data_IF_886424215914
#
_entry.id   IF_886424215914
#
_cell.length_a   1.000
_cell.length_b   1.000
_cell.length_c   1.000
_cell.angle_alpha   90.00
_cell.angle_beta   90.00
_cell.angle_gamma   90.00
#
_symmetry.space_group_name_H-M   'P 1'
#
loop_
_entity.id
_entity.type
_entity.pdbx_description
1 polymer ?
#
# COMPACT_ATOMS: atom_id res chain seq x y z
N UNK A 1 11.25 6.73 -14.64
CA UNK A 1 10.21 6.87 -15.58
C UNK A 1 11.02 6.09 -16.70
N UNK A 2 10.94 4.35 -17.14
CA UNK A 2 11.44 4.30 -17.97
C UNK A 2 11.61 4.93 -19.59
N UNK A 3 12.15 4.41 -20.76
CA UNK A 3 11.53 5.53 -22.24
C UNK A 3 10.44 4.76 -22.49
N UNK A 4 9.88 5.99 -22.30
CA UNK A 4 8.50 5.43 -23.09
C UNK A 4 8.02 5.72 -24.52
N UNK A 5 8.68 4.05 -24.56
CA UNK A 5 8.50 3.59 -26.54
C UNK A 5 7.13 3.61 -26.58
N UNK A 6 6.63 4.43 -27.22
CA UNK A 6 5.02 4.15 -27.93
C UNK A 6 4.64 3.52 -28.82
N UNK A 7 5.31 2.81 -29.30
CA UNK A 7 5.72 1.68 -30.49
C UNK A 7 5.17 -0.25 -29.45
N UNK A 8 6.51 0.07 -28.57
CA UNK A 8 6.45 -1.08 -27.50
C UNK A 8 5.05 -1.09 -26.60
N UNK A 9 4.65 -0.11 -26.43
CA UNK A 9 3.55 0.34 -25.67
C UNK A 9 2.12 -0.40 -26.17
N UNK A 10 1.82 0.19 -27.45
CA UNK A 10 0.70 0.30 -28.24
C UNK A 10 0.78 -1.45 -29.05
N UNK A 11 1.91 -2.02 -29.03
CA UNK A 11 2.20 -3.71 -29.46
C UNK A 11 1.60 -4.51 -28.04
N UNK A 12 1.78 -4.08 -26.93
CA UNK A 12 0.96 -4.72 -25.58
C UNK A 12 0.12 -4.63 -25.23
N UNK A 13 -0.69 -3.38 -25.88
CA UNK A 13 -2.24 -2.96 -25.66
C UNK A 13 -2.54 -3.83 -26.68
N UNK A 14 -2.08 -4.32 -28.47
CA UNK A 14 -2.76 -4.82 -28.98
C UNK A 14 -3.46 -6.21 -28.84
N UNK A 15 -2.29 -6.67 -27.59
CA UNK A 15 -2.37 -7.99 -27.22
C UNK A 15 -3.40 -8.15 -26.37
N UNK A 16 -4.15 -7.87 -25.70
CA UNK A 16 -5.52 -7.21 -24.91
C UNK A 16 -6.92 -7.18 -25.73
N UNK A 17 -7.90 -8.18 -25.16
CA UNK A 17 -9.48 -8.53 -25.51
C UNK A 17 -10.29 -7.08 -25.19
N UNK A 18 -9.75 -6.07 -26.92
CA UNK A 18 -10.58 -4.84 -26.74
C UNK A 18 -11.59 -4.64 -27.42
N UNK A 19 -12.71 -3.64 -26.71
CA UNK A 19 -13.32 -3.26 -27.82
C UNK A 19 -13.19 -2.01 -28.66
N UNK A 20 -13.31 -2.41 -30.19
CA UNK A 20 -12.67 -1.28 -30.73
C UNK A 20 -11.06 -1.14 -31.17
N UNK A 21 -10.56 0.07 -31.99
CA UNK A 21 -9.59 -0.12 -32.01
C UNK A 21 -9.02 1.00 -31.16
N UNK A 22 -7.61 0.91 -31.21
CA UNK A 22 -6.79 1.93 -29.58
C UNK A 22 -6.74 3.20 -31.03
N UNK A 23 -7.42 4.17 -30.31
CA UNK A 23 -7.14 5.60 -30.64
C UNK A 23 -5.48 6.07 -29.97
N UNK A 24 -5.43 5.70 -28.87
CA UNK A 24 -3.90 6.06 -28.20
C UNK A 24 -3.78 5.50 -26.81
N UNK A 25 -2.50 5.59 -26.68
CA UNK A 25 -1.43 5.11 -25.23
C UNK A 25 -0.59 6.66 -24.81
N UNK A 26 -1.37 6.53 -23.69
CA UNK A 26 -0.13 7.68 -22.93
C UNK A 26 -0.10 7.46 -21.75
N UNK A 27 1.11 8.24 -21.20
CA UNK A 27 1.55 7.50 -19.55
C UNK A 27 0.61 8.13 -18.88
N UNK A 28 -0.08 7.66 -17.57
CA UNK A 28 -0.95 8.00 -16.61
C UNK A 28 -1.15 7.92 -15.26
N UNK A 29 -1.02 8.75 -14.50
CA UNK A 29 -0.62 8.62 -13.15
C UNK A 29 0.10 8.95 -12.48
N UNK A 30 0.87 8.97 -11.59
CA UNK A 30 2.25 9.43 -10.93
C UNK A 30 3.12 8.34 -9.89
N UNK A 31 2.26 6.88 -10.35
CA UNK A 31 2.54 5.51 -9.49
C UNK A 31 4.33 5.38 -9.61
N UNK A 32 4.87 5.05 -8.25
CA UNK A 32 6.14 4.76 -8.56
C UNK A 32 7.04 3.62 -8.84
N UNK A 33 6.06 2.47 -8.34
CA UNK A 33 6.35 1.15 -8.96
C UNK A 33 6.54 0.64 -10.70
N UNK A 34 4.68 0.56 -11.01
CA UNK A 34 4.64 0.03 -12.15
C UNK A 34 4.89 1.42 -12.97
N UNK A 35 5.13 1.16 -14.46
CA UNK A 35 4.92 2.14 -15.97
C UNK A 35 2.99 1.96 -15.90
N UNK A 36 2.82 2.99 -15.87
CA UNK A 36 1.07 2.91 -16.21
C UNK A 36 0.64 3.64 -17.42
N UNK A 37 -0.34 3.21 -18.20
CA UNK A 37 -0.54 3.78 -19.26
C UNK A 37 -2.38 4.55 -19.62
N UNK A 38 -2.70 5.07 -19.90
CA UNK A 38 -3.93 5.09 -20.62
C UNK A 38 -4.43 4.77 -21.69
N UNK A 39 -5.23 3.46 -22.11
CA UNK A 39 -5.56 3.24 -23.67
C UNK A 39 -6.91 3.61 -23.37
N UNK A 40 -7.35 4.30 -24.92
CA UNK A 40 -8.17 4.97 -25.65
C UNK A 40 -8.50 4.20 -26.94
N UNK A 41 -10.11 3.74 -26.98
CA UNK A 41 -10.36 2.88 -28.43
C UNK A 41 -11.43 3.61 -29.19
N UNK A 42 -11.75 3.13 -30.36
CA UNK A 42 -12.53 3.97 -31.19
C UNK A 42 -14.20 3.86 -30.71
N UNK A 43 -14.47 2.94 -29.42
CA UNK A 43 -15.39 2.98 -28.89
C UNK A 43 -15.74 4.05 -28.09
N UNK A 44 -16.58 4.69 -28.15
CA UNK A 44 -17.27 5.64 -26.87
C UNK A 44 -18.63 5.15 -26.31
N UNK A 45 -17.86 3.72 -25.19
CA UNK A 45 -18.52 3.26 -24.12
C UNK A 45 -18.40 3.93 -22.87
N UNK A 46 -17.97 5.30 -22.87
CA UNK A 46 -17.01 5.61 -21.67
C UNK A 46 -16.48 4.33 -20.53
N UNK A 47 -15.32 3.84 -21.33
CA UNK A 47 -14.44 3.22 -20.94
C UNK A 47 -13.41 3.07 -21.85
N UNK A 48 -12.45 3.55 -20.60
CA UNK A 48 -10.92 3.51 -20.82
C UNK A 48 -10.26 2.23 -19.98
N UNK A 49 -9.13 2.17 -20.90
CA UNK A 49 -8.68 0.62 -19.92
C UNK A 49 -6.86 1.20 -19.38
N UNK A 50 -6.14 0.67 -18.38
CA UNK A 50 -5.13 0.92 -17.54
C UNK A 50 -4.06 -0.02 -18.42
N UNK A 51 -3.14 0.02 -19.16
CA UNK A 51 -2.41 -0.71 -19.08
C UNK A 51 -1.09 -0.51 -18.53
N UNK A 52 -0.58 -1.67 -17.70
CA UNK A 52 0.71 -1.71 -16.69
C UNK A 52 2.13 -2.41 -17.23
N UNK A 53 2.96 -1.97 -17.30
CA UNK A 53 4.03 -2.74 -17.50
C UNK A 53 4.61 -3.00 -15.98
N UNK A 54 4.49 -3.93 -15.47
CA UNK A 54 4.69 -5.01 -14.22
C UNK A 54 6.47 -4.75 -14.00
N UNK A 55 6.63 -3.60 -12.93
CA UNK A 55 7.64 -3.75 -12.07
C UNK A 55 8.67 -5.45 -12.10
N UNK A 56 8.58 -6.30 -12.74
CA UNK A 56 9.26 -7.75 -12.01
C UNK A 56 10.68 -7.97 -11.73
N UNK A 57 11.25 -6.52 -11.47
CA UNK A 57 12.26 -6.73 -10.38
C UNK A 57 12.17 -6.73 -8.79
N UNK A 58 11.29 -5.80 -9.12
CA UNK A 58 10.40 -5.37 -7.67
C UNK A 58 9.49 -7.13 -7.42
N UNK A 59 8.70 -7.40 -8.21
CA UNK A 59 8.13 -8.73 -8.04
C UNK A 59 8.27 -10.24 -9.32
N UNK A 60 8.97 -10.61 -8.42
CA UNK A 60 9.96 -11.14 -9.62
C UNK A 60 8.88 -13.09 -10.03
N UNK A 61 7.86 -12.94 -9.11
CA UNK A 61 6.96 -13.98 -9.54
C UNK A 61 5.69 -13.12 -9.53
N UNK A 62 6.04 -12.97 -11.19
CA UNK A 62 4.70 -12.34 -11.93
C UNK A 62 3.68 -13.27 -11.42
N UNK A 63 3.51 -14.38 -11.66
CA UNK A 63 2.57 -15.83 -12.02
C UNK A 63 2.04 -15.53 -10.66
N UNK A 64 2.22 -15.24 -9.67
CA UNK A 64 1.54 -15.33 -8.44
C UNK A 64 1.19 -14.00 -8.11
N UNK A 65 1.88 -12.72 -8.55
CA UNK A 65 0.89 -11.34 -8.38
C UNK A 65 -0.08 -11.66 -9.11
N UNK A 66 -0.49 -12.03 -10.59
CA UNK A 66 -1.45 -11.99 -11.28
C UNK A 66 -2.38 -13.07 -10.40
N UNK A 67 -2.10 -14.45 -10.14
CA UNK A 67 -2.73 -15.09 -9.61
C UNK A 67 -3.63 -14.59 -8.02
N UNK A 68 -2.79 -13.84 -7.11
CA UNK A 68 -3.54 -13.10 -6.56
C UNK A 68 -3.92 -11.97 -6.44
N UNK A 69 -4.45 -11.06 -7.50
CA UNK A 69 -5.19 -10.44 -7.86
C UNK A 69 -6.49 -10.94 -8.72
N UNK A 70 -6.38 -11.72 -9.59
CA UNK A 70 -7.49 -12.30 -10.32
C UNK A 70 -8.52 -13.06 -8.57
N UNK A 71 -7.83 -13.97 -8.16
CA UNK A 71 -8.67 -14.35 -6.94
C UNK A 71 -9.42 -13.61 -6.01
N UNK A 72 -8.41 -12.15 -5.65
CA UNK A 72 -8.84 -10.97 -5.13
C UNK A 72 -9.95 -10.23 -5.77
N UNK A 73 -9.95 -9.75 -7.23
CA UNK A 73 -11.14 -8.88 -8.01
C UNK A 73 -12.31 -9.84 -8.38
N UNK A 74 -12.13 -11.43 -8.39
CA UNK A 74 -13.04 -12.30 -8.35
C UNK A 74 -13.93 -12.62 -7.52
N UNK A 75 -13.53 -12.56 -6.61
CA UNK A 75 -14.12 -12.65 -4.82
C UNK A 75 -14.84 -10.95 -4.59
N UNK A 76 -14.13 -10.14 -4.66
CA UNK A 76 -14.70 -8.92 -4.56
C UNK A 76 -15.76 -8.62 -5.29
N UNK A 77 -15.75 -9.08 -6.68
CA UNK A 77 -16.71 -8.97 -7.52
C UNK A 77 -18.19 -9.59 -7.35
N UNK A 78 -18.04 -10.89 -6.31
CA UNK A 78 -19.37 -11.62 -5.84
C UNK A 78 -19.86 -10.25 -4.91
N UNK A 79 -18.91 -10.00 -3.79
CA UNK A 79 -19.68 -9.11 -2.84
C UNK A 79 -19.81 -7.88 -3.01
N UNK A 80 -19.81 -7.20 -3.76
CA UNK A 80 -20.29 -5.99 -4.20
C UNK A 80 -21.70 -5.74 -4.83
N UNK A 81 -22.53 -5.14 -4.53
CA UNK A 81 -23.76 -5.04 -4.45
C UNK A 81 -24.20 -3.09 -5.36
N UNK A 82 -24.38 -3.16 -6.58
CA UNK A 82 -24.37 -2.16 -7.09
C UNK A 82 -25.66 -1.87 -7.92
N UNK A 83 -25.67 -0.48 -7.63
CA UNK A 83 -27.43 -0.34 -8.20
C UNK A 83 -27.42 -0.39 -9.74
N UNK A 84 -28.77 -0.31 -9.87
CA UNK A 84 -29.11 -0.41 -10.97
C UNK A 84 -28.63 0.41 -12.45
N UNK A 85 -28.08 -0.01 -13.48
CA UNK A 85 -27.47 0.49 -14.65
C UNK A 85 -25.88 0.58 -14.24
N UNK A 86 -25.53 0.70 -13.17
CA UNK A 86 -24.05 0.60 -12.81
C UNK A 86 -23.09 -0.51 -12.93
N UNK A 87 -21.90 -0.39 -12.92
CA UNK A 87 -21.01 -1.61 -13.25
C UNK A 87 -20.09 -1.93 -12.38
N UNK A 88 -19.74 -3.36 -11.91
CA UNK A 88 -19.24 -4.09 -11.15
C UNK A 88 -17.76 -3.51 -11.66
N UNK A 89 -17.06 -3.39 -12.11
CA UNK A 89 -16.08 -2.29 -12.72
C UNK A 89 -15.66 -1.02 -12.69
N UNK A 90 -17.01 -0.73 -12.24
CA UNK A 90 -16.80 0.79 -11.69
C UNK A 90 -16.86 0.78 -10.19
N UNK A 91 -16.47 -0.32 -9.51
CA UNK A 91 -15.85 -0.54 -8.26
C UNK A 91 -15.22 -1.73 -7.46
N UNK A 92 -14.52 -2.50 -8.80
CA UNK A 92 -13.73 -3.30 -8.47
C UNK A 92 -12.79 -3.77 -9.34
N UNK A 93 -11.35 -3.82 -9.48
CA UNK A 93 -10.44 -3.63 -10.30
C UNK A 93 -10.64 -4.89 -11.09
N UNK A 94 -11.14 -4.87 -12.41
CA UNK A 94 -11.47 -5.73 -13.68
C UNK A 94 -10.44 -6.23 -14.54
N UNK A 95 -9.59 -7.11 -14.37
CA UNK A 95 -8.49 -7.32 -15.64
C UNK A 95 -9.14 -7.43 -17.33
N UNK A 96 -8.87 -6.89 -17.99
CA UNK A 96 -9.04 -7.37 -19.13
C UNK A 96 -7.83 -8.39 -20.15
N UNK A 97 -8.16 -9.70 -20.01
CA UNK A 97 -7.31 -10.91 -20.65
C UNK A 97 -7.10 -10.37 -21.83
N UNK A 98 -5.77 -11.27 -22.20
CA UNK A 98 -5.75 -11.03 -23.72
C UNK A 98 -6.32 -12.28 -24.67
N UNK A 99 -5.88 -11.89 -26.12
CA UNK A 99 -6.60 -12.34 -26.72
C UNK A 99 -6.79 -14.40 -26.96
N UNK A 100 -5.78 -14.79 -26.31
CA UNK A 100 -5.21 -15.93 -25.89
C UNK A 100 -5.84 -16.42 -24.36
N UNK A 101 -7.42 -15.51 -23.85
CA UNK A 101 -7.54 -15.56 -22.15
C UNK A 101 -6.48 -15.59 -20.96
N UNK A 102 -5.18 -15.51 -21.28
CA UNK A 102 -4.46 -14.85 -20.23
C UNK A 102 -4.81 -13.90 -18.93
N UNK A 103 -4.13 -13.35 -18.34
CA UNK A 103 -4.02 -11.91 -17.63
C UNK A 103 -3.19 -11.01 -17.75
N UNK A 104 -2.16 -11.65 -18.47
CA UNK A 104 -0.98 -11.16 -18.91
C UNK A 104 -0.20 -11.57 -19.92
N UNK A 105 0.80 -10.65 -20.68
CA UNK A 105 1.95 -11.06 -21.19
C UNK A 105 3.03 -10.80 -20.99
N UNK A 106 4.15 -11.86 -21.58
CA UNK A 106 5.51 -10.95 -21.67
C UNK A 106 6.07 -10.73 -23.06
N UNK A 107 6.62 -9.82 -23.40
CA UNK A 107 6.97 -8.97 -24.57
C UNK A 107 8.23 -9.71 -25.15
N UNK A 108 8.95 -9.69 -26.18
CA UNK A 108 10.43 -9.97 -26.58
C UNK A 108 11.45 -9.37 -26.24
N UNK A 109 11.15 -8.34 -25.24
CA UNK A 109 12.32 -7.28 -24.49
C UNK A 109 12.25 -8.51 -23.06
N UNK A 110 11.01 -9.05 -22.87
CA UNK A 110 11.12 -9.85 -21.55
C UNK A 110 10.69 -9.18 -20.50
N UNK A 111 9.40 -7.66 -20.79
CA UNK A 111 8.75 -7.15 -20.28
C UNK A 111 7.53 -7.89 -20.30
N UNK A 112 6.90 -7.75 -18.61
CA UNK A 112 5.55 -8.30 -18.33
C UNK A 112 4.50 -7.19 -18.31
N UNK A 113 3.11 -7.53 -18.94
CA UNK A 113 2.18 -6.43 -18.91
C UNK A 113 0.69 -7.41 -18.67
N UNK A 114 0.31 -6.22 -17.98
CA UNK A 114 -1.28 -6.42 -17.66
C UNK A 114 -2.47 -5.53 -17.83
N UNK A 115 -3.29 -5.86 -18.19
CA UNK A 115 -4.69 -4.24 -18.68
C UNK A 115 -5.75 -4.56 -17.59
N UNK A 116 -6.40 -3.37 -17.11
CA UNK A 116 -7.42 -3.20 -16.11
C UNK A 116 -8.23 -2.53 -16.92
N UNK A 117 -9.97 -2.14 -16.87
CA UNK A 117 -10.62 -1.83 -17.02
C UNK A 117 -10.03 -0.37 -16.21
N UNK A 118 -10.19 1.00 -16.80
CA UNK A 118 -10.00 2.04 -15.69
C UNK A 118 -11.53 2.57 -15.32
N UNK A 119 -11.04 2.69 -14.32
CA UNK A 119 -12.68 3.37 -13.14
C UNK A 119 -12.56 5.01 -13.52
N UNK A 120 -13.21 5.17 -14.25
CA UNK A 120 -13.75 6.86 -14.37
C UNK A 120 -14.44 7.58 -13.47
N UNK A 121 -14.31 8.93 -13.47
CA UNK A 121 -15.00 9.58 -12.45
C UNK A 121 -14.49 9.50 -11.06
N UNK A 122 -13.32 9.03 -10.83
CA UNK A 122 -13.10 9.02 -9.28
C UNK A 122 -11.54 10.58 -9.22
N UNK A 123 -11.22 10.28 -7.99
CA UNK A 123 -10.15 10.89 -7.69
C UNK A 123 -9.51 10.24 -6.28
N UNK A 124 -8.18 10.47 -6.25
CA UNK A 124 -6.88 9.98 -4.96
C UNK A 124 -6.80 10.98 -5.00
N UNK A 125 -5.79 11.23 -3.56
CA UNK A 125 -5.29 12.22 -2.71
C UNK A 125 -3.95 11.72 -2.54
N UNK A 126 -2.79 12.40 -2.45
CA UNK A 126 -1.60 12.18 -2.19
C UNK A 126 -1.60 12.37 -0.96
N UNK A 127 -2.15 13.66 -0.57
CA UNK A 127 -2.29 13.78 1.24
C UNK A 127 -3.81 14.23 1.68
N UNK A 128 -3.97 13.64 2.89
CA UNK A 128 -5.29 13.82 3.42
C UNK A 128 -5.92 15.24 4.20
N UNK A 129 -6.59 16.13 3.63
CA UNK A 129 -6.98 17.73 4.17
C UNK A 129 -7.64 17.45 5.14
N UNK A 130 -9.11 16.62 4.96
CA UNK A 130 -9.92 16.74 5.80
C UNK A 130 -10.56 15.39 6.75
N UNK A 131 -11.22 15.16 7.71
CA UNK A 131 -11.45 14.50 8.50
C UNK A 131 -12.76 13.54 7.48
N UNK A 132 -13.20 13.95 6.29
CA UNK A 132 -14.17 13.39 5.72
C UNK A 132 -13.59 12.48 4.86
N UNK A 133 -12.37 12.55 4.16
CA UNK A 133 -11.24 12.14 3.65
C UNK A 133 -10.65 10.91 4.43
N UNK A 134 -10.45 11.38 5.55
CA UNK A 134 -10.02 10.39 6.51
C UNK A 134 -10.94 9.10 6.99
N UNK A 135 -12.32 9.99 7.03
CA UNK A 135 -13.12 8.71 7.49
C UNK A 135 -13.35 7.67 5.92
N UNK A 136 -13.78 7.97 5.15
CA UNK A 136 -13.82 7.62 3.59
C UNK A 136 -12.71 6.24 3.54
N UNK A 137 -11.60 6.94 3.61
CA UNK A 137 -10.42 6.52 3.76
C UNK A 137 -10.48 4.71 4.68
N UNK A 138 -10.75 5.19 5.95
CA UNK A 138 -10.93 4.21 7.07
C UNK A 138 -12.11 3.15 6.74
N UNK A 139 -13.24 3.56 5.74
CA UNK A 139 -14.10 2.75 5.50
C UNK A 139 -13.94 1.93 4.26
N UNK A 140 -12.76 2.67 3.63
CA UNK A 140 -12.42 2.10 2.37
C UNK A 140 -11.67 0.19 2.73
N UNK A 141 -10.70 0.85 3.07
CA UNK A 141 -9.82 -0.36 3.89
C UNK A 141 -10.39 -1.47 5.01
N UNK A 142 -11.63 -0.85 5.65
CA UNK A 142 -11.98 -1.84 6.49
C UNK A 142 -13.32 -2.54 6.03
N UNK A 143 -14.00 -1.98 4.89
CA UNK A 143 -14.81 -2.61 4.02
C UNK A 143 -14.01 -3.70 2.98
N UNK A 144 -12.59 -2.94 2.39
CA UNK A 144 -12.18 -4.45 1.54
C UNK A 144 -11.61 -5.34 2.72
N UNK A 145 -10.87 -5.23 3.67
CA UNK A 145 -10.79 -6.50 4.82
C UNK A 145 -12.01 -7.23 4.87
N UNK A 146 -12.87 -6.51 5.39
CA UNK A 146 -14.59 -6.92 5.83
C UNK A 146 -14.54 -7.72 4.50
N UNK A 147 -14.62 -7.81 2.75
CA UNK A 147 -15.14 -8.10 1.65
C UNK A 147 -14.55 -9.46 1.64
N UNK A 148 -12.77 -9.74 2.05
CA UNK A 148 -11.73 -10.49 1.77
C UNK A 148 -11.84 -11.26 3.30
N UNK A 149 -12.48 -10.79 4.12
CA UNK A 149 -12.11 -11.94 5.21
C UNK A 149 -12.90 -13.45 5.65
N UNK A 150 -13.86 -13.70 4.28
CA UNK A 150 -14.30 -15.31 4.38
C UNK A 150 -13.50 -15.72 2.79
N UNK A 151 -12.47 -15.02 2.81
CA UNK A 151 -11.44 -15.71 1.63
C UNK A 151 -10.25 -16.45 2.40
N UNK A 152 -9.93 -17.56 1.95
CA UNK A 152 -9.09 -18.50 2.57
C UNK A 152 -7.61 -18.01 2.11
N UNK A 153 -6.91 -17.37 2.88
CA UNK A 153 -5.27 -16.64 3.34
C UNK A 153 -4.32 -17.67 2.47
N UNK A 154 -4.53 -19.12 2.44
CA UNK A 154 -3.51 -19.80 2.13
C UNK A 154 -3.75 -19.78 0.56
N UNK A 155 -4.49 -19.25 -0.20
CA UNK A 155 -4.92 -19.47 -1.45
C UNK A 155 -4.18 -18.49 -2.01
N UNK A 156 -3.36 -17.15 -1.32
CA UNK A 156 -2.71 -15.82 -1.94
C UNK A 156 -1.38 -16.60 -1.73
N UNK A 157 -0.80 -15.73 -2.74
CA UNK A 157 1.20 -16.20 -3.00
C UNK A 157 1.29 -14.42 -2.06
N UNK A 158 2.57 -15.30 -1.00
CA UNK A 158 3.38 -14.15 -0.64
C UNK A 158 4.22 -14.17 -1.84
N UNK A 159 4.11 -12.54 -2.83
CA UNK A 159 4.79 -11.98 -3.62
C UNK A 159 5.98 -11.53 -3.58
N UNK A 160 6.26 -10.97 -2.13
CA UNK A 160 7.34 -10.08 -1.73
C UNK A 160 7.36 -10.58 -0.16
N UNK A 161 7.84 -11.80 -0.07
CA UNK A 161 8.91 -12.10 1.30
C UNK A 161 9.42 -11.16 2.06
N UNK A 162 8.90 -11.53 3.39
CA UNK A 162 9.43 -11.18 4.80
C UNK A 162 9.07 -9.19 4.12
N UNK A 163 8.18 -8.62 3.67
CA UNK A 163 7.69 -7.43 3.58
C UNK A 163 7.77 -6.70 4.65
N UNK A 164 7.01 -6.88 5.53
CA UNK A 164 6.31 -6.83 6.91
C UNK A 164 6.81 -7.65 7.98
N UNK A 165 7.87 -8.46 7.77
CA UNK A 165 8.36 -8.75 8.63
C UNK A 165 9.62 -7.39 9.12
N UNK A 166 9.72 -7.27 10.46
CA UNK A 166 10.44 -6.37 11.44
C UNK A 166 11.59 -6.65 12.12
N UNK A 167 11.50 -8.39 12.57
CA UNK A 167 12.51 -9.38 13.04
C UNK A 167 13.50 -9.23 11.30
N UNK A 168 13.10 -9.13 10.57
CA UNK A 168 13.89 -9.33 9.36
C UNK A 168 14.89 -7.91 9.12
N UNK A 169 13.81 -6.85 8.96
CA UNK A 169 14.32 -5.16 8.70
C UNK A 169 15.43 -5.24 9.66
N UNK A 170 15.20 -5.11 10.90
CA UNK A 170 16.22 -5.12 12.01
C UNK A 170 17.28 -5.80 11.85
N UNK A 171 17.34 -7.21 11.49
CA UNK A 171 18.30 -7.97 11.24
C UNK A 171 19.22 -7.40 9.82
N UNK A 172 18.77 -6.89 8.80
CA UNK A 172 19.26 -5.70 7.89
C UNK A 172 19.85 -5.26 8.19
N UNK A 173 19.36 -4.08 9.39
CA UNK A 173 19.92 -2.93 10.14
C UNK A 173 21.34 -3.04 10.77
N UNK A 174 21.35 -4.62 11.45
CA UNK A 174 22.48 -5.26 12.33
C UNK A 174 23.27 -5.11 11.18
N UNK A 175 23.43 -6.06 9.94
CA UNK A 175 24.43 -6.35 9.11
C UNK A 175 24.78 -5.13 8.47
N UNK A 176 24.21 -4.41 7.68
CA UNK A 176 24.42 -2.66 7.23
C UNK A 176 25.04 -2.32 8.46
N UNK A 177 25.08 -1.72 9.88
CA UNK A 177 25.63 -1.50 10.72
C UNK A 177 27.23 -2.35 10.50
N UNK A 178 27.37 -3.44 10.63
CA UNK A 178 28.42 -4.26 10.99
C UNK A 178 29.61 -4.01 9.71
N UNK A 179 29.08 -3.89 8.59
CA UNK A 179 29.81 -3.77 7.20
C UNK A 179 30.22 -2.56 7.08
N UNK A 180 28.92 -0.97 8.00
CA UNK A 180 29.24 -0.13 7.95
C UNK A 180 30.11 0.69 6.27
N UNK A 181 29.50 0.26 5.52
CA UNK A 181 30.57 0.43 4.10
C UNK A 181 30.68 2.22 4.07
N UNK A 182 29.21 2.85 4.22
CA UNK A 182 29.77 4.48 4.04
C UNK A 182 30.30 4.87 5.20
N UNK A 183 30.60 4.66 6.21
CA UNK A 183 31.51 4.85 7.05
C UNK A 183 30.29 6.08 8.28
N UNK A 184 29.31 5.91 8.22
CA UNK A 184 27.80 6.28 8.23
C UNK A 184 27.53 6.36 9.91
N UNK A 185 27.66 4.74 10.27
CA UNK A 185 27.45 4.48 11.82
C UNK A 185 27.90 5.54 12.63
N UNK A 186 28.52 5.71 13.08
CA UNK A 186 28.93 6.90 13.79
C UNK A 186 27.93 8.03 13.98
N UNK A 187 27.57 8.52 13.21
CA UNK A 187 26.90 9.80 12.90
C UNK A 187 25.83 9.76 13.05
N UNK A 188 24.40 8.37 13.45
CA UNK A 188 23.70 7.98 13.73
C UNK A 188 23.58 7.20 14.61
N UNK A 189 24.59 7.33 15.75
CA UNK A 189 24.25 6.56 17.35
C UNK A 189 22.91 6.63 17.90
N UNK A 190 22.63 7.85 18.00
CA UNK A 190 21.10 8.35 19.10
C UNK A 190 19.92 7.39 18.13
N UNK A 191 20.31 7.64 16.65
CA UNK A 191 18.25 6.75 16.07
C UNK A 191 19.06 5.61 16.37
N UNK A 192 19.92 4.77 16.21
CA UNK A 192 20.39 3.26 16.81
C UNK A 192 19.81 2.72 18.01
N UNK A 193 19.99 3.62 19.14
CA UNK A 193 19.36 3.70 20.07
C UNK A 193 17.85 3.68 20.50
N UNK A 194 17.28 4.71 19.52
CA UNK A 194 16.09 4.66 19.54
C UNK A 194 15.37 3.68 18.63
N UNK A 195 15.92 2.94 18.03
CA UNK A 195 15.28 2.01 17.66
C UNK A 195 15.58 0.69 18.28
N UNK A 196 16.58 0.56 18.74
CA UNK A 196 16.91 -1.18 19.28
C UNK A 196 16.52 -0.75 20.63
N UNK A 197 16.09 0.53 21.48
CA UNK A 197 15.05 0.45 22.58
C UNK A 197 13.66 0.31 22.75
N UNK A 198 13.06 0.34 21.26
CA UNK A 198 12.01 -0.26 21.08
C UNK A 198 11.62 -1.36 20.41
N UNK A 199 12.79 -2.06 19.90
CA UNK A 199 13.12 -3.25 19.10
C UNK A 199 11.51 -4.89 19.60
N UNK A 200 11.68 -4.96 21.17
CA UNK A 200 10.57 -5.99 21.94
C UNK A 200 9.09 -5.51 20.84
N UNK A 201 8.88 -4.16 21.95
CA UNK A 201 7.65 -3.55 21.48
C UNK A 201 7.25 -3.65 19.99
N UNK A 202 7.77 -3.41 19.16
CA UNK A 202 7.82 -3.43 17.51
C UNK A 202 7.54 -4.77 17.41
N UNK A 203 8.27 -6.03 17.93
CA UNK A 203 7.44 -6.95 17.49
C UNK A 203 6.67 -7.79 18.31
N UNK A 204 5.88 -7.35 18.74
CA UNK A 204 4.68 -7.89 19.45
C UNK A 204 3.71 -8.20 18.45
N UNK A 205 3.33 -7.90 17.01
CA UNK A 205 2.56 -8.30 16.10
C UNK A 205 3.13 -9.33 15.78
N UNK A 206 4.07 -9.66 15.25
CA UNK A 206 4.66 -10.48 14.86
C UNK A 206 4.94 -11.93 15.96
N UNK A 207 5.10 -12.04 16.95
CA UNK A 207 5.18 -12.67 18.21
C UNK A 207 4.09 -13.03 18.20
N UNK A 208 2.48 -12.07 18.39
CA UNK A 208 1.64 -13.19 19.12
C UNK A 208 1.27 -13.75 17.49
N UNK A 209 1.31 -13.67 16.21
CA UNK A 209 0.96 -14.33 14.69
C UNK A 209 1.78 -15.46 14.93
N UNK A 210 3.06 -15.54 14.86
CA UNK A 210 3.81 -16.57 15.20
C UNK A 210 3.41 -17.82 16.63
N UNK A 211 2.48 -17.34 17.61
CA UNK A 211 1.98 -18.17 18.84
C UNK A 211 0.53 -18.44 17.94
N UNK A 212 -0.05 -18.30 16.75
CA UNK A 212 -1.11 -18.11 16.00
C UNK A 212 -2.65 -17.14 16.86
N UNK A 213 -1.97 -16.40 17.88
CA UNK A 213 -2.97 -15.82 18.54
C UNK A 213 -3.88 -14.62 17.99
N UNK A 214 -2.83 -14.49 16.36
CA UNK A 214 -3.67 -13.56 15.53
C UNK A 214 -3.89 -14.19 14.12
N UNK A 215 -5.26 -13.78 13.92
CA UNK A 215 -5.23 -14.81 12.80
C UNK A 215 -4.40 -13.96 11.45
N UNK A 216 -4.20 -15.06 10.30
CA UNK A 216 -3.70 -14.59 9.08
C UNK A 216 -4.89 -14.48 8.53
N UNK A 217 -4.47 -13.28 7.88
CA UNK A 217 -5.90 -12.52 6.84
C UNK A 217 -4.99 -12.12 5.38
N UNK A 218 -5.93 -11.91 4.27
CA UNK A 218 -5.61 -11.41 3.41
C UNK A 218 -5.67 -9.99 3.88
N UNK A 219 -4.62 -8.82 3.33
CA UNK A 219 -4.13 -7.54 3.65
C UNK A 219 -3.97 -6.93 2.49
N UNK A 220 -4.05 -5.61 2.54
CA UNK A 220 -3.34 -4.79 1.43
C UNK A 220 -1.91 -4.46 1.26
N UNK A 221 -1.39 -4.36 2.20
CA UNK A 221 0.25 -4.30 2.61
C UNK A 221 0.53 -2.62 2.01
N UNK A 222 0.18 -2.06 1.21
CA UNK A 222 0.22 -0.56 0.63
C UNK A 222 -1.05 0.40 1.06
N UNK A 223 -1.56 0.68 2.22
CA UNK A 223 -2.70 1.54 2.43
C UNK A 223 -2.38 2.90 2.13
N UNK A 224 -1.57 3.09 1.43
CA UNK A 224 -1.96 5.11 1.55
C UNK A 224 -3.05 5.36 0.67
N UNK A 225 -3.52 6.61 1.53
CA UNK A 225 -5.06 7.51 0.75
C UNK A 225 -5.11 7.51 -0.41
N UNK A 226 -3.80 7.53 -1.68
CA UNK A 226 -3.55 7.15 -2.91
C UNK A 226 -3.78 6.21 -3.65
N UNK A 227 -3.99 4.76 -3.26
CA UNK A 227 -5.03 3.63 -3.00
C UNK A 227 -6.14 3.55 -2.92
N UNK A 228 -6.57 4.68 -2.23
CA UNK A 228 -8.56 4.73 -2.79
C UNK A 228 -9.15 5.80 -3.80
N UNK A 229 -9.77 4.99 -4.02
CA UNK A 229 -10.63 6.12 -5.34
C UNK A 229 -11.61 6.49 -4.66
N UNK A 230 -12.41 7.63 -4.47
CA UNK A 230 -12.95 8.28 -4.34
C UNK A 230 -13.79 8.52 -5.11
N UNK A 231 -15.54 9.10 -4.96
CA UNK A 231 -16.19 9.56 -6.07
C UNK A 231 -16.02 11.08 -6.38
N UNK A 232 -17.05 11.52 -7.18
CA UNK A 232 -16.83 13.08 -7.17
C UNK A 232 -17.38 13.92 -5.89
N UNK A 233 -18.12 12.92 -5.09
CA UNK A 233 -18.82 13.76 -3.88
C UNK A 233 -17.56 13.18 -2.76
N UNK A 234 -16.65 12.48 -2.68
CA UNK A 234 -15.59 12.10 -2.15
C UNK A 234 -15.78 10.87 -1.15
N UNK A 235 -17.18 10.35 -1.89
CA UNK A 235 -17.53 9.30 -1.29
C UNK A 235 -16.47 7.79 -1.29
N UNK A 236 -16.06 7.02 -0.66
CA UNK A 236 -15.27 5.75 -1.24
C UNK A 236 -15.84 5.27 -2.27
N UNK A 237 -15.28 4.55 -3.66
CA UNK A 237 -15.69 3.86 -4.51
C UNK A 237 -15.14 2.61 -4.33
N UNK A 238 -13.65 2.69 -4.40
CA UNK A 238 -13.08 1.15 -4.47
C UNK A 238 -11.46 1.55 -3.74
N UNK A 239 -10.74 0.32 -3.34
CA UNK A 239 -9.40 0.21 -3.38
C UNK A 239 -8.35 -0.36 -4.62
N UNK A 240 -7.70 0.03 -5.32
CA UNK A 240 -6.73 0.11 -6.13
C UNK A 240 -5.50 -0.40 -5.81
N UNK A 241 -4.08 -0.79 -6.86
CA UNK A 241 -2.83 -1.02 -6.38
C UNK A 241 -2.86 -2.39 -5.88
N UNK A 242 -3.46 -3.28 -6.33
CA UNK A 242 -3.89 -4.74 -5.08
C UNK A 242 -2.02 -5.51 -5.41
N UNK A 243 -1.10 -4.94 -5.39
CA UNK A 243 0.06 -5.94 -5.80
C UNK A 243 0.96 -6.37 -5.10
N UNK A 244 0.70 -5.95 -3.77
CA UNK A 244 1.06 -5.91 -2.29
C UNK A 244 0.09 -7.06 -1.75
N UNK A 245 -1.01 -7.51 -2.04
CA UNK A 245 -2.27 -8.17 -1.66
C UNK A 245 -1.96 -9.54 -1.14
N UNK A 246 -1.17 -9.80 -0.20
CA UNK A 246 -1.01 -11.37 0.53
C UNK A 246 -1.35 -11.18 1.73
N UNK A 247 -0.95 -12.74 2.38
CA UNK A 247 -1.00 -12.41 3.58
C UNK A 247 0.02 -12.24 3.81
N UNK A 248 -1.15 -11.14 5.79
CA UNK A 248 -0.71 -10.65 6.88
C UNK A 248 -1.63 -10.05 8.02
N UNK A 249 -1.21 -9.66 8.72
CA UNK A 249 -2.00 -9.36 10.06
C UNK A 249 -2.16 -7.84 9.77
N UNK A 250 -3.73 -7.50 9.90
CA UNK A 250 -5.15 -6.64 9.81
C UNK A 250 -4.23 -5.51 10.52
N UNK A 251 -3.37 -5.37 11.84
CA UNK A 251 -2.80 -3.92 12.24
C UNK A 251 -2.28 -3.69 11.13
N UNK A 252 -1.17 -4.37 9.88
CA UNK A 252 -0.49 -3.87 9.02
C UNK A 252 -0.70 -2.54 8.22
N UNK A 253 -2.10 -3.20 7.78
CA UNK A 253 -3.04 -1.82 6.77
C UNK A 253 -3.32 -1.18 7.52
N UNK A 254 -3.78 -0.89 8.97
CA UNK A 254 -4.32 -0.05 9.86
C UNK A 254 -3.24 0.75 9.97
N UNK A 255 -1.76 0.57 10.44
CA UNK A 255 -0.41 1.05 10.76
C UNK A 255 -0.09 1.71 9.49
N UNK A 256 -0.03 0.99 8.40
CA UNK A 256 0.49 1.87 7.12
C UNK A 256 -0.73 2.83 6.33
N UNK A 257 -2.02 2.94 6.94
CA UNK A 257 -2.86 3.97 6.55
C UNK A 257 -2.42 5.16 7.56
N UNK A 258 -2.54 4.94 8.69
CA UNK A 258 -2.59 6.11 10.07
C UNK A 258 -1.20 6.48 9.57
N UNK A 259 0.05 5.77 8.96
CA UNK A 259 1.22 6.39 8.90
C UNK A 259 1.46 7.35 7.69
N UNK A 260 0.74 7.41 6.71
CA UNK A 260 0.51 8.14 5.56
C UNK A 260 -0.75 9.45 5.79
N UNK A 261 -1.99 9.16 6.86
CA UNK A 261 -2.71 10.30 6.65
C UNK A 261 -2.81 11.23 8.09
N UNK A 262 -2.14 10.95 8.93
CA UNK A 262 -2.01 12.17 9.75
C UNK A 262 -0.66 12.36 10.06
N UNK A 263 0.04 12.71 8.97
CA UNK A 263 1.62 13.34 9.47
C UNK A 263 1.36 14.51 7.56
N UNK A 264 1.09 15.89 8.37
CA UNK A 264 0.92 17.02 7.73
C UNK A 264 1.77 17.22 6.92
N UNK A 265 3.08 16.51 6.88
CA UNK A 265 4.71 16.96 6.23
C UNK A 265 5.04 15.62 5.41
N UNK A 266 5.58 16.27 4.22
CA UNK A 266 6.01 14.63 3.33
C UNK A 266 7.04 13.96 3.93
N UNK A 267 7.24 12.66 3.35
CA UNK A 267 8.27 11.83 4.32
C UNK A 267 9.53 11.70 3.80
N UNK A 268 9.70 13.44 3.35
CA UNK A 268 11.15 13.56 2.96
C UNK A 268 11.55 15.63 3.77
N UNK A 269 10.35 15.66 4.68
CA UNK A 269 10.42 17.14 5.56
C UNK A 269 12.10 17.32 6.23
N UNK A 270 12.52 18.22 6.03
CA UNK A 270 13.76 18.33 6.93
C UNK A 270 13.98 19.07 8.01
N UNK A 271 12.58 19.71 8.34
CA UNK A 271 11.77 20.10 9.89
C UNK A 271 11.54 19.18 10.21
N UNK A 272 11.94 18.42 11.44
CA UNK A 272 11.21 17.63 12.01
C UNK A 272 10.78 18.47 12.95
N UNK A 273 10.61 19.84 13.25
CA UNK A 273 9.20 20.64 14.60
C UNK A 273 8.49 20.41 13.61
N UNK A 274 7.61 20.26 12.10
CA UNK A 274 6.62 20.54 11.50
C UNK A 274 5.76 19.26 11.83
N UNK A 275 6.73 17.49 12.23
CA UNK A 275 6.20 16.63 12.28
C UNK A 275 4.95 16.12 13.19
N UNK A 276 3.93 17.03 13.38
CA UNK A 276 2.74 16.73 14.39
C UNK A 276 1.52 16.33 13.75
N UNK A 277 0.84 15.01 15.12
CA UNK A 277 0.28 14.45 14.58
C UNK A 277 -1.00 14.93 14.28
N UNK A 278 -2.12 15.01 13.28
CA UNK A 278 -3.05 15.40 12.82
C UNK A 278 -4.21 14.20 13.40
N UNK A 279 -4.45 14.33 15.12
CA UNK A 279 -4.94 13.68 15.70
C UNK A 279 -6.76 13.71 15.24
N UNK A 280 -7.15 14.95 14.62
CA UNK A 280 -8.81 14.82 14.24
C UNK A 280 -8.83 13.60 13.10
N UNK A 281 -7.57 13.70 11.93
CA UNK A 281 -7.62 12.19 10.81
C UNK A 281 -7.59 11.32 11.63
N UNK A 282 -6.76 11.27 12.43
CA UNK A 282 -6.39 9.59 13.56
C UNK A 282 -7.95 9.10 13.57
N UNK A 283 -8.33 9.99 14.48
CA UNK A 283 -9.96 9.77 15.51
C UNK A 283 -11.17 9.37 13.51
N UNK A 284 -11.06 10.31 12.87
CA UNK A 284 -11.99 10.06 11.53
C UNK A 284 -11.63 8.57 10.95
N UNK A 285 -10.59 8.56 10.75
CA UNK A 285 -9.96 7.42 9.94
C UNK A 285 -9.92 6.36 10.86
N UNK A 286 -10.07 6.38 12.00
CA UNK A 286 -10.48 4.89 13.00
C UNK A 286 -12.00 4.67 13.38
N UNK A 287 -12.61 5.66 13.48
CA UNK A 287 -14.27 5.32 13.67
C UNK A 287 -14.54 5.00 11.96
N UNK A 288 -14.46 5.62 11.31
CA UNK A 288 -14.45 4.90 9.91
C UNK A 288 -14.13 3.80 9.65
N UNK A 289 -12.64 3.27 9.65
CA UNK A 289 -12.35 2.13 9.19
C UNK A 289 -13.69 0.89 10.16
N UNK A 290 -13.28 0.82 11.76
CA UNK A 290 -14.10 0.12 12.53
C UNK A 290 -15.54 0.23 12.42
N UNK A 291 -15.95 0.89 11.70
CA UNK A 291 -17.61 1.40 11.23
C UNK A 291 -18.10 -0.05 10.32
N UNK A 292 -16.93 -0.17 9.34
CA UNK A 292 -16.64 -1.89 8.88
C UNK A 292 -16.12 -2.95 9.31
N UNK A 293 -15.33 -2.72 9.79
CA UNK A 293 -14.44 -4.01 9.86
C UNK A 293 -14.73 -4.52 11.65
N UNK A 294 -15.44 -3.41 12.63
CA UNK A 294 -15.32 -4.23 13.77
C UNK A 294 -16.44 -5.53 14.07
N UNK A 295 -17.61 -6.09 12.75
CA UNK A 295 -18.01 -7.29 12.68
C UNK A 295 -16.78 -8.14 12.63
N UNK A 296 -16.04 -8.51 11.77
CA UNK A 296 -15.03 -9.79 11.76
C UNK A 296 -13.89 -9.88 12.60
N UNK A 297 -13.16 -8.37 12.83
CA UNK A 297 -11.96 -8.74 13.92
C UNK A 297 -12.15 -9.44 15.31
N UNK A 298 -11.28 -9.79 15.50
CA UNK A 298 -11.47 -10.69 17.16
C UNK A 298 -11.09 -9.55 17.67
N UNK A 299 -11.23 -9.87 19.09
CA UNK A 299 -11.13 -8.78 20.49
C UNK A 299 -9.48 -8.49 20.33
N UNK A 300 -8.63 -9.19 20.26
CA UNK A 300 -7.05 -8.69 20.11
C UNK A 300 -6.47 -8.09 18.53
N UNK A 301 -6.81 -8.22 17.48
CA UNK A 301 -6.92 -7.97 16.74
C UNK A 301 -7.52 -6.06 16.63
N UNK A 302 -7.99 -6.15 17.37
CA UNK A 302 -8.78 -4.74 17.47
C UNK A 302 -8.11 -4.26 18.28
N UNK A 303 -7.36 -4.27 19.74
CA UNK A 303 -6.18 -4.17 20.56
C UNK A 303 -5.31 -3.98 19.61
N UNK A 304 -4.64 -4.41 19.13
CA UNK A 304 -3.42 -4.34 17.84
C UNK A 304 -3.65 -3.54 17.01
N UNK A 305 -4.18 -2.86 16.80
CA UNK A 305 -4.43 -1.69 15.82
C UNK A 305 -3.46 -0.73 16.03
N UNK A 306 -3.11 -0.13 17.24
CA UNK A 306 -2.41 0.98 17.85
C UNK A 306 -0.95 0.20 17.22
N UNK A 307 -0.77 -0.97 18.35
CA UNK A 307 0.71 -1.51 17.64
C UNK A 307 1.04 -1.67 16.53
N UNK A 308 0.25 -1.65 15.17
CA UNK A 308 0.76 -1.66 13.86
C UNK A 308 0.76 -0.43 13.87
N UNK A 309 0.44 0.87 13.84
CA UNK A 309 0.52 2.30 14.00
C UNK A 309 1.74 2.80 14.53
N UNK A 310 2.26 2.29 15.16
CA UNK A 310 3.65 2.49 15.91
C UNK A 310 4.56 1.66 14.87
N UNK A 311 4.14 0.37 14.72
CA UNK A 311 5.32 -0.86 13.55
C UNK A 311 5.72 -0.18 12.54
N UNK A 312 4.68 0.24 11.67
CA UNK A 312 5.06 1.07 10.10
C UNK A 312 5.73 1.79 9.93
N UNK A 313 5.67 3.17 10.23
CA UNK A 313 6.68 4.07 10.52
C UNK A 313 8.08 3.61 11.18
N UNK A 314 8.20 2.95 12.07
CA UNK A 314 9.09 2.51 13.11
C UNK A 314 9.75 1.64 11.82
N UNK A 315 9.20 0.65 10.93
CA UNK A 315 9.61 -0.03 10.40
C UNK A 315 10.01 0.37 8.96
N UNK A 316 9.46 1.42 9.18
CA UNK A 316 9.90 2.54 7.62
C UNK A 316 11.53 3.03 8.19
N UNK A 317 11.29 3.62 9.20
CA UNK A 317 12.51 4.81 9.58
C UNK A 317 13.77 3.61 9.25
N UNK A 318 13.67 2.07 9.92
CA UNK A 318 14.53 0.66 10.09
C UNK A 318 15.31 0.94 8.61
N UNK A 319 14.29 0.96 7.53
CA UNK A 319 14.39 0.33 6.24
C UNK A 319 15.62 1.75 5.56
N UNK A 320 15.02 2.62 5.61
CA UNK A 320 15.72 3.96 5.10
C UNK A 320 16.87 4.06 5.63
N UNK A 321 17.02 4.35 7.40
CA UNK A 321 18.15 4.13 7.78
C UNK A 321 19.22 2.85 7.45
N UNK A 322 18.94 1.67 6.94
CA UNK A 322 19.42 0.50 6.65
C UNK A 322 20.29 1.38 5.03
N UNK A 323 19.21 1.51 4.34
CA UNK A 323 19.77 2.27 2.97
C UNK A 323 20.58 3.01 2.86
N UNK A 324 20.37 4.00 3.73
CA UNK A 324 21.38 5.31 4.21
C UNK A 324 22.71 4.32 4.54
N UNK A 325 22.71 3.56 5.53
CA UNK A 325 24.59 2.76 6.01
C UNK A 325 24.81 2.21 4.49
N UNK A 326 24.38 1.91 3.84
CA UNK A 326 24.47 1.11 2.51
C UNK A 326 24.99 1.80 1.16
N UNK A 327 24.39 3.39 1.36
CA UNK A 327 24.90 3.94 0.79
C UNK A 327 23.80 4.28 -0.71
N UNK A 328 22.30 3.98 0.21
CA UNK A 328 21.61 4.77 -0.99
C UNK A 328 21.44 3.84 -1.88
N UNK A 329 21.40 2.65 -2.17
CA UNK A 329 20.99 1.67 -3.37
C UNK A 329 19.63 1.39 -3.35
N UNK A 330 18.50 1.45 -2.87
CA UNK A 330 17.46 0.64 -2.58
C UNK A 330 16.47 1.79 -3.05
N UNK A 331 16.32 2.68 -2.24
CA UNK A 331 15.48 4.06 -2.91
C UNK A 331 16.16 5.08 -3.44
N UNK A 332 15.02 5.77 -4.39
CA UNK A 332 15.50 6.66 -4.98
C UNK A 332 15.60 7.88 -4.37
N UNK A 333 17.31 8.76 -4.00
CA UNK A 333 17.45 9.32 -3.52
C UNK A 333 17.75 10.93 -4.46
N UNK A 334 17.64 11.82 -3.85
CA UNK A 334 17.61 13.17 -4.90
C UNK A 334 19.03 13.84 -4.09
N UNK A 335 19.15 14.01 -2.98
CA UNK A 335 20.61 14.53 -2.04
C UNK A 335 21.13 13.46 -1.28
N UNK A 336 22.50 13.82 -0.64
CA UNK A 336 23.58 12.31 -0.08
C UNK A 336 22.50 12.23 1.39
N UNK A 337 21.75 12.76 2.03
CA UNK A 337 21.25 12.51 3.58
C UNK A 337 20.03 12.52 3.29
N UNK A 338 19.46 12.11 2.02
CA UNK A 338 17.43 11.82 1.80
C UNK A 338 17.13 10.58 2.46
N UNK A 339 17.86 9.70 2.88
CA UNK A 339 16.84 8.92 3.40
C UNK A 339 17.41 8.67 5.01
N UNK A 340 18.38 9.50 5.35
CA UNK A 340 18.59 10.24 6.54
C UNK A 340 17.67 11.01 7.10
N UNK A 341 16.76 11.92 5.81
CA UNK A 341 16.12 12.77 6.53
C UNK A 341 14.54 11.77 6.73
N UNK A 342 14.09 11.09 5.58
CA UNK A 342 13.04 10.43 5.71
C UNK A 342 13.28 9.64 7.16
N UNK A 343 14.25 8.90 7.51
CA UNK A 343 14.88 8.26 8.63
C UNK A 343 14.06 9.21 10.12
N UNK A 344 14.62 10.24 10.22
CA UNK A 344 14.12 11.47 11.14
C UNK A 344 12.82 11.28 10.95
N UNK A 345 12.16 11.68 9.93
CA UNK A 345 10.68 12.12 9.91
C UNK A 345 9.96 10.80 10.32
N UNK A 346 10.24 9.39 10.14
CA UNK A 346 9.51 8.17 10.63
C UNK A 346 9.28 8.00 11.88
N UNK A 347 10.99 8.17 12.58
CA UNK A 347 11.19 8.33 13.52
C UNK A 347 10.54 8.93 14.70
N UNK A 348 10.43 10.26 14.09
CA UNK A 348 9.97 11.49 14.82
C UNK A 348 8.23 11.24 15.01
N UNK A 349 7.67 10.40 13.75
CA UNK A 349 6.13 10.26 13.90
C UNK A 349 5.87 9.23 14.82
N UNK A 350 7.03 8.32 15.19
CA UNK A 350 6.89 7.07 16.14
C UNK A 350 6.91 8.37 17.63
N UNK A 351 7.36 8.76 17.83
CA UNK A 351 7.90 9.45 19.05
C UNK A 351 6.62 10.36 19.51
N UNK A 352 5.92 11.21 18.51
CA UNK A 352 5.04 11.88 18.72
C UNK A 352 3.66 11.01 18.82
N UNK A 353 3.08 9.67 18.32
CA UNK A 353 2.90 8.79 18.43
C UNK A 353 2.53 8.31 19.72
N UNK A 354 3.84 7.90 20.27
CA UNK A 354 3.97 7.60 21.74
C UNK A 354 3.71 8.70 23.14
N UNK A 355 3.91 9.76 22.77
CA UNK A 355 3.37 11.04 23.50
C UNK A 355 1.48 10.87 23.95
N UNK A 356 1.23 10.74 22.38
CA UNK A 356 -0.44 10.59 22.05
C UNK A 356 -0.91 9.14 22.45
N UNK A 357 -0.60 7.97 22.82
CA UNK A 357 -0.70 7.11 22.85
C UNK A 357 -2.13 6.46 23.53
N UNK A 358 -2.28 7.13 24.56
CA UNK A 358 -3.63 7.12 25.62
C UNK A 358 -4.85 7.73 24.62
N UNK A 359 -4.48 8.64 24.22
CA UNK A 359 -5.73 9.50 23.33
C UNK A 359 -5.80 8.29 21.93
N UNK A 360 -4.79 7.60 20.99
CA UNK A 360 -5.04 7.02 20.35
C UNK A 360 -6.02 5.53 20.69
N UNK A 361 -5.11 4.63 21.80
CA UNK A 361 -5.65 3.77 22.07
C UNK A 361 -7.37 3.95 22.69
N UNK A 362 -7.32 5.05 23.35
CA UNK A 362 -9.26 5.13 23.79
C UNK A 362 -10.09 5.78 22.76
N UNK A 363 -9.80 6.37 21.37
CA UNK A 363 -10.52 6.52 20.15
C UNK A 363 -10.98 4.80 19.64
N UNK A 364 -9.57 3.85 19.64
CA UNK A 364 -9.82 2.73 18.74
C UNK A 364 -11.18 1.89 20.14
N UNK A 365 -10.94 1.71 21.50
CA UNK A 365 -11.66 1.60 22.61
C UNK A 365 -13.12 2.00 22.49
N UNK A 366 -13.19 3.42 22.22
CA UNK A 366 -14.73 3.82 22.42
C UNK A 366 -15.61 3.34 20.89
N UNK A 367 -14.88 2.85 19.93
CA UNK A 367 -15.68 2.25 18.59
C UNK A 367 -15.85 1.20 18.47
N UNK A 368 -15.01 0.50 19.79
CA UNK A 368 -15.35 -1.09 19.83
C UNK A 368 -16.49 -1.64 20.56
#
# INVERSE_FOLDING_TARGET
MSDFNQLVVESAAKQFTLEGDIISVQPFGSGHINDTYRVVTTVDSGISHLLQRINHHVFPNVDGLMHNIEIVTKHLSKKVKVAEGKRISDHVLTIVPTKDGKLYIKDSQGNYWRMFILIEDTKSYDIVETEVQAAEGGRAFGLFQKQLSDLDASSIVEVLPNFHNIEFRLENLRKAIAKDVCQRVASVKHKLDFIFSREDRMKTILELGSKGELPLRITHNDTKFNNVLLDRHDKMQCVIDLDTVMPGYVAYDFGDAIRTIINPVAEDEKDVSKILLNLALYKAYAEGYLEEANDFLTTLEKETLVDGAFLLPYMQGVRFLTDYLEGDHYYKTKYEDHNLVRTNTQLKLVEEMEKNEAFMRKVVFDCI
#
